data_IF_467093278356
#
_entry.id   IF_467093278356
#
_cell.length_a   1.000
_cell.length_b   1.000
_cell.length_c   1.000
_cell.angle_alpha   90.00
_cell.angle_beta   90.00
_cell.angle_gamma   90.00
#
_symmetry.space_group_name_H-M   'P 1'
#
loop_
_entity.id
_entity.type
_entity.pdbx_description
1 polymer ?
#
# COMPACT_ATOMS: atom_id res chain seq x y z
N UNK A 1 11.98 -0.98 -24.94
CA UNK A 1 12.31 -1.36 -25.95
C UNK A 1 13.66 -1.20 -26.26
N UNK A 2 14.42 -1.84 -26.80
CA UNK A 2 15.91 -1.72 -26.93
C UNK A 2 16.64 -0.21 -27.67
N UNK A 3 17.52 0.41 -26.91
CA UNK A 3 17.88 1.80 -27.15
C UNK A 3 18.42 1.63 -28.78
N UNK A 4 17.59 2.48 -29.77
CA UNK A 4 18.27 2.48 -31.07
C UNK A 4 19.47 2.71 -31.35
N UNK A 5 20.34 3.18 -30.36
CA UNK A 5 22.08 3.45 -30.49
C UNK A 5 22.68 2.31 -30.72
N UNK A 6 21.76 1.17 -29.85
CA UNK A 6 22.65 0.16 -29.87
C UNK A 6 22.50 -1.53 -30.99
N UNK A 7 21.44 -0.49 -31.74
CA UNK A 7 20.92 -1.46 -33.24
C UNK A 7 22.12 -1.94 -34.05
N UNK A 8 23.12 -1.35 -34.41
CA UNK A 8 24.44 -1.26 -35.31
C UNK A 8 25.15 -2.71 -34.52
N UNK A 9 25.33 -2.78 -33.47
CA UNK A 9 26.30 -3.26 -32.60
C UNK A 9 25.49 -4.66 -31.96
N UNK A 10 23.95 -5.22 -32.15
CA UNK A 10 23.11 -5.89 -31.63
C UNK A 10 23.69 -7.42 -31.71
N UNK A 11 23.87 -7.57 -32.67
CA UNK A 11 24.57 -9.18 -33.47
C UNK A 11 26.11 -9.16 -32.22
N UNK A 12 27.04 -8.35 -32.16
CA UNK A 12 28.38 -7.97 -31.39
C UNK A 12 27.90 -8.19 -29.81
N UNK A 13 26.58 -7.98 -29.18
CA UNK A 13 26.20 -8.18 -27.38
C UNK A 13 26.03 -10.12 -26.84
N UNK A 14 27.08 -10.56 -26.31
CA UNK A 14 26.42 -11.69 -26.25
C UNK A 14 25.51 -12.17 -25.02
N UNK A 15 24.89 -12.68 -25.44
CA UNK A 15 23.50 -13.15 -25.28
C UNK A 15 23.73 -13.44 -23.64
N UNK A 16 23.34 -12.79 -22.38
CA UNK A 16 23.22 -13.26 -21.18
C UNK A 16 22.33 -14.41 -21.45
N UNK A 17 23.13 -15.79 -20.93
CA UNK A 17 22.99 -16.70 -19.95
C UNK A 17 22.81 -17.00 -18.78
N UNK A 18 21.18 -16.67 -18.48
CA UNK A 18 20.72 -16.29 -17.34
C UNK A 18 20.86 -17.97 -16.95
N UNK A 19 21.22 -18.85 -16.03
CA UNK A 19 20.70 -20.20 -15.43
C UNK A 19 19.96 -19.89 -13.80
N UNK A 20 18.83 -19.86 -13.82
CA UNK A 20 18.30 -19.80 -12.34
C UNK A 20 19.16 -21.15 -11.19
N UNK A 21 19.82 -21.06 -10.30
CA UNK A 21 20.44 -22.32 -9.76
C UNK A 21 19.57 -22.53 -8.40
N UNK A 22 18.57 -21.89 -8.06
CA UNK A 22 18.25 -21.91 -6.69
C UNK A 22 16.17 -21.59 -6.77
N UNK A 23 16.24 -21.79 -7.72
CA UNK A 23 14.54 -22.01 -8.11
C UNK A 23 13.60 -22.32 -6.81
N UNK A 24 14.11 -23.27 -5.78
CA UNK A 24 13.42 -23.36 -4.52
C UNK A 24 13.67 -21.94 -3.58
N UNK A 25 14.55 -21.44 -3.37
CA UNK A 25 14.55 -20.37 -3.10
C UNK A 25 13.00 -18.75 -3.60
N UNK A 26 13.78 -18.96 -5.17
CA UNK A 26 12.89 -18.09 -5.88
C UNK A 26 11.35 -18.37 -6.26
N UNK A 27 10.85 -19.87 -5.94
CA UNK A 27 9.45 -19.92 -5.78
C UNK A 27 9.05 -19.48 -4.31
N UNK A 28 9.87 -19.79 -3.65
CA UNK A 28 9.25 -18.91 -2.29
C UNK A 28 9.33 -17.72 -1.98
N UNK A 29 9.65 -16.75 -2.65
CA UNK A 29 9.87 -15.66 -2.50
C UNK A 29 9.06 -15.26 -3.22
N UNK A 30 8.64 -15.69 -4.38
CA UNK A 30 7.28 -15.54 -5.06
C UNK A 30 5.97 -15.75 -4.39
N UNK A 31 6.04 -17.39 -3.73
CA UNK A 31 4.54 -17.40 -2.78
C UNK A 31 4.86 -16.38 -1.66
N UNK A 32 5.71 -15.80 -0.83
CA UNK A 32 5.69 -14.71 0.03
C UNK A 32 5.51 -13.51 -0.34
N UNK A 33 5.50 -13.32 -1.66
CA UNK A 33 4.50 -11.89 -2.16
C UNK A 33 3.08 -11.60 -2.69
N UNK A 34 2.61 -13.10 -2.58
CA UNK A 34 0.97 -13.26 -2.25
C UNK A 34 0.33 -13.29 -0.72
N UNK A 35 1.67 -13.83 -0.03
CA UNK A 35 1.34 -13.53 1.55
C UNK A 35 1.21 -12.24 1.90
N UNK A 36 -0.25 -12.14 2.55
CA UNK A 36 -0.77 -11.34 3.31
C UNK A 36 -0.67 -11.05 4.69
N UNK A 37 -0.23 -10.50 5.42
CA UNK A 37 -0.04 -10.47 6.48
C UNK A 37 -0.46 -9.07 7.46
N UNK A 38 -1.52 -9.22 8.46
CA UNK A 38 -2.65 -8.18 9.11
C UNK A 38 -2.25 -7.94 10.44
N UNK A 39 -1.65 -6.86 10.48
CA UNK A 39 -1.14 -6.45 12.05
C UNK A 39 -2.09 -5.83 12.66
N UNK A 40 -3.29 -6.03 13.64
CA UNK A 40 -4.13 -5.04 14.64
C UNK A 40 -3.71 -4.97 15.97
N UNK A 41 -3.57 -4.34 16.75
CA UNK A 41 -2.65 -3.57 17.74
C UNK A 41 -3.88 -3.34 18.38
N UNK A 42 -3.86 -3.55 19.77
CA UNK A 42 -4.92 -2.44 20.76
C UNK A 42 -4.80 -1.44 20.60
N UNK A 43 -3.82 -1.18 20.67
CA UNK A 43 -3.96 0.74 20.21
C UNK A 43 -4.73 1.62 19.12
N UNK A 44 -3.99 0.78 17.87
CA UNK A 44 -5.01 1.01 16.79
C UNK A 44 -6.66 0.54 16.67
N UNK A 45 -6.86 -0.07 17.75
CA UNK A 45 -8.17 -0.47 17.41
C UNK A 45 -8.80 0.42 18.71
N UNK A 46 -8.17 0.91 19.84
CA UNK A 46 -8.98 1.81 20.63
C UNK A 46 -8.70 3.17 19.96
N UNK A 47 -7.80 3.30 19.13
CA UNK A 47 -8.05 4.67 17.95
C UNK A 47 -9.09 4.53 17.31
N UNK A 48 -9.78 3.60 16.66
CA UNK A 48 -10.66 3.98 15.99
C UNK A 48 -11.70 4.67 16.02
N UNK A 49 -12.12 5.19 17.22
CA UNK A 49 -13.07 5.91 17.11
C UNK A 49 -12.42 7.37 18.19
N UNK A 50 -13.47 8.28 17.24
CA UNK A 50 -12.09 9.80 17.99
C UNK A 50 -12.64 10.34 19.15
N UNK A 51 -11.89 10.52 19.81
CA UNK A 51 -12.11 11.28 21.50
C UNK A 51 -12.97 11.83 21.46
N UNK A 52 -14.29 12.19 22.76
CA UNK A 52 -15.18 12.66 22.61
C UNK A 52 -15.16 14.46 22.90
N UNK A 53 -15.04 15.58 21.85
CA UNK A 53 -14.03 16.74 21.60
C UNK A 53 -15.28 17.27 22.64
N UNK A 54 -16.41 17.74 23.13
CA UNK A 54 -17.61 18.18 23.41
C UNK A 54 -18.41 19.20 22.90
N UNK A 55 -17.46 19.46 21.25
CA UNK A 55 -17.97 20.48 20.42
C UNK A 55 -19.48 20.04 20.09
N UNK A 56 -20.16 21.23 19.50
CA UNK A 56 -21.31 21.45 19.25
C UNK A 56 -21.98 20.89 18.13
N UNK A 57 -22.84 19.78 18.01
CA UNK A 57 -22.73 19.22 16.56
C UNK A 57 -23.09 17.60 16.45
N UNK A 58 -22.82 17.13 15.39
CA UNK A 58 -23.26 15.19 15.39
C UNK A 58 -21.60 15.09 15.83
N UNK A 59 -20.91 14.28 16.99
CA UNK A 59 -19.53 14.00 16.93
C UNK A 59 -19.26 12.98 15.46
N UNK A 60 -17.74 12.98 15.09
CA UNK A 60 -17.69 11.82 14.25
C UNK A 60 -17.59 10.63 15.15
N UNK A 61 -17.96 9.35 14.12
CA UNK A 61 -18.05 8.09 14.74
C UNK A 61 -16.93 7.67 14.72
N UNK A 62 -15.91 8.07 13.63
CA UNK A 62 -14.91 7.00 13.39
C UNK A 62 -14.01 8.19 12.97
N UNK A 63 -12.71 7.98 13.67
CA UNK A 63 -11.42 8.84 14.14
C UNK A 63 -10.62 8.84 12.39
N UNK A 64 -9.33 9.55 12.18
CA UNK A 64 -8.69 9.47 10.90
C UNK A 64 -7.90 8.55 10.52
N UNK A 65 -8.02 7.89 11.72
CA UNK A 65 -6.95 6.43 11.49
C UNK A 65 -7.78 5.03 11.00
N UNK A 66 -8.73 4.91 11.08
CA UNK A 66 -10.00 4.10 10.38
C UNK A 66 -10.09 4.84 9.13
N UNK A 67 -10.52 6.06 8.88
CA UNK A 67 -10.42 6.37 7.11
C UNK A 67 -8.93 5.97 6.46
N UNK A 68 -7.94 6.36 7.21
CA UNK A 68 -6.46 6.00 6.43
C UNK A 68 -6.29 4.22 6.30
N UNK A 69 -6.71 3.45 7.14
CA UNK A 69 -7.03 2.18 7.22
C UNK A 69 -7.62 1.88 5.64
N UNK A 70 -9.36 2.39 5.66
CA UNK A 70 -9.69 1.74 5.00
C UNK A 70 -9.21 2.44 3.26
N UNK A 71 -8.73 3.34 3.47
CA UNK A 71 -7.82 4.18 2.20
C UNK A 71 -6.35 3.06 1.74
N UNK A 72 -5.95 3.05 2.61
CA UNK A 72 -4.68 2.04 2.51
C UNK A 72 -5.17 0.63 2.06
N UNK A 73 -6.35 -0.06 2.42
CA UNK A 73 -6.74 -1.58 2.04
C UNK A 73 -7.10 -1.22 0.37
N UNK A 74 -8.08 -0.44 0.37
CA UNK A 74 -8.18 0.43 -0.95
C UNK A 74 -7.32 0.62 -2.11
N UNK A 75 -6.20 0.86 -1.73
CA UNK A 75 -4.89 1.19 -2.66
C UNK A 75 -4.64 0.15 -2.71
N UNK A 76 -4.02 -0.59 -1.79
CA UNK A 76 -3.36 -1.76 -1.85
C UNK A 76 -4.15 -2.75 -2.81
N UNK A 77 -5.81 -2.76 -3.27
CA UNK A 77 -6.65 -3.99 -3.29
C UNK A 77 -7.29 -3.32 -4.89
N UNK A 78 -6.63 -2.27 -5.03
CA UNK A 78 -6.78 -1.39 -6.01
C UNK A 78 -8.61 -1.54 -6.02
N UNK A 79 -9.43 -1.27 -4.95
CA UNK A 79 -10.98 -1.26 -4.72
C UNK A 79 -11.80 -0.03 -5.28
N UNK A 80 -12.50 -0.01 -5.99
CA UNK A 80 -13.72 1.56 -5.77
C UNK A 80 -14.41 1.62 -5.04
N UNK A 81 -15.09 2.52 -4.29
CA UNK A 81 -15.47 3.37 -3.05
C UNK A 81 -16.11 1.78 -2.53
N UNK A 82 -17.12 1.37 -2.98
CA UNK A 82 -18.58 0.64 -2.50
C UNK A 82 -17.71 -0.59 -2.29
N UNK A 83 -16.73 -1.12 -2.94
CA UNK A 83 -16.49 -1.97 -2.36
C UNK A 83 -14.98 -2.06 -1.27
N UNK A 84 -14.56 -0.87 -1.27
CA UNK A 84 -13.77 -0.17 -0.28
C UNK A 84 -14.59 -0.41 0.90
N UNK A 85 -15.67 0.06 1.34
CA UNK A 85 -16.67 -0.76 2.54
C UNK A 85 -16.62 -1.76 3.01
N UNK A 86 -16.75 -2.92 1.41
CA UNK A 86 -17.01 -4.24 1.68
C UNK A 86 -15.70 -4.91 2.42
N UNK A 87 -14.36 -4.61 1.81
CA UNK A 87 -13.07 -5.34 2.02
C UNK A 87 -12.84 -5.21 3.67
N UNK A 88 -12.89 -4.58 3.92
CA UNK A 88 -12.45 -4.07 5.69
C UNK A 88 -13.39 -4.36 6.41
N UNK A 89 -15.13 -4.85 6.05
CA UNK A 89 -15.76 -5.50 7.17
C UNK A 89 -15.46 -6.85 6.98
N UNK A 90 -15.18 -7.18 5.50
CA UNK A 90 -14.69 -8.86 5.87
C UNK A 90 -13.55 -9.34 6.56
N UNK A 91 -12.08 -8.60 6.33
CA UNK A 91 -11.36 -8.80 6.98
C UNK A 91 -11.20 -8.45 8.72
N UNK A 92 -12.32 -7.37 9.23
CA UNK A 92 -12.82 -7.46 10.76
C UNK A 92 -13.19 -9.21 10.94
N UNK A 93 -14.36 -8.96 10.35
CA UNK A 93 -15.19 -10.68 10.64
C UNK A 93 -14.03 -11.56 10.58
N UNK A 94 -13.63 -11.97 10.07
CA UNK A 94 -12.31 -12.99 9.37
C UNK A 94 -11.36 -12.67 11.04
N UNK A 95 -10.94 -11.82 11.59
CA UNK A 95 -9.92 -10.91 12.28
C UNK A 95 -10.55 -11.23 13.49
N UNK A 96 -12.72 -11.69 13.82
CA UNK A 96 -12.88 -11.89 15.27
C UNK A 96 -12.59 -10.49 15.56
N UNK A 97 -13.02 -9.46 14.76
CA UNK A 97 -12.76 -7.77 15.27
C UNK A 97 -14.26 -6.85 15.87
N UNK A 98 -14.87 -6.69 16.22
CA UNK A 98 -16.04 -6.09 16.68
C UNK A 98 -16.50 -4.60 16.53
N UNK A 99 -15.28 -3.70 15.58
CA UNK A 99 -15.06 -2.85 15.20
C UNK A 99 -15.87 -2.30 14.04
N UNK A 100 -16.80 -1.02 13.81
CA UNK A 100 -17.65 -0.35 13.21
C UNK A 100 -16.76 -0.34 12.00
N UNK A 101 -17.19 -0.09 10.58
CA UNK A 101 -16.48 0.46 9.64
C UNK A 101 -17.48 1.45 8.64
N UNK A 102 -16.34 2.20 8.59
CA UNK A 102 -17.07 3.59 7.31
C UNK A 102 -17.80 3.15 6.48
N UNK A 103 -18.82 3.82 5.87
CA UNK A 103 -19.31 3.73 5.22
C UNK A 103 -18.51 4.33 3.96
N UNK A 104 -18.82 4.03 2.37
CA UNK A 104 -18.15 4.75 1.05
C UNK A 104 -18.24 6.01 1.07
N UNK A 105 -19.24 6.55 2.13
CA UNK A 105 -19.70 7.94 1.45
C UNK A 105 -18.84 8.52 3.01
N UNK A 106 -18.63 8.26 4.14
CA UNK A 106 -17.73 8.92 4.49
C UNK A 106 -16.34 8.61 3.98
N UNK A 107 -15.48 7.27 3.56
CA UNK A 107 -14.47 7.78 3.15
C UNK A 107 -13.97 8.35 1.81
N UNK A 108 -15.11 8.78 1.10
CA UNK A 108 -14.99 9.68 0.05
C UNK A 108 -15.28 11.28 0.21
N UNK A 109 -15.99 11.24 1.48
CA UNK A 109 -16.05 12.75 1.69
C UNK A 109 -14.74 13.27 2.64
N UNK A 110 -14.31 12.30 3.30
CA UNK A 110 -13.24 12.29 4.29
C UNK A 110 -12.02 12.35 3.88
N UNK A 111 -11.51 12.01 2.59
CA UNK A 111 -10.48 11.39 1.71
C UNK A 111 -9.73 12.72 1.16
N UNK A 112 -10.16 14.02 0.68
CA UNK A 112 -9.40 15.41 0.53
C UNK A 112 -8.41 15.22 1.80
N UNK A 113 -8.91 15.12 3.00
CA UNK A 113 -8.73 15.96 4.58
C UNK A 113 -7.38 14.90 4.99
N UNK A 114 -7.26 13.88 4.58
CA UNK A 114 -6.16 13.06 4.64
C UNK A 114 -4.83 12.98 4.18
N UNK A 115 -3.93 13.45 5.23
CA UNK A 115 -2.66 13.41 4.86
C UNK A 115 -1.89 12.00 5.47
N UNK A 116 -2.23 11.24 3.98
CA UNK A 116 -1.47 9.80 4.16
C UNK A 116 0.12 9.98 4.41
N UNK A 117 0.63 10.02 4.95
CA UNK A 117 2.52 9.49 5.33
C UNK A 117 2.75 8.96 4.36
N UNK A 118 2.83 9.46 2.79
CA UNK A 118 3.28 8.49 1.76
C UNK A 118 4.57 8.03 2.63
N UNK A 119 5.26 7.09 1.71
CA UNK A 119 6.16 5.92 1.77
C UNK A 119 7.30 6.89 1.50
N UNK A 120 7.38 8.03 0.44
CA UNK A 120 8.14 8.99 0.33
C UNK A 120 8.47 9.47 1.00
N UNK A 121 7.36 10.69 1.87
CA UNK A 121 7.78 11.17 3.09
C UNK A 121 8.86 10.69 4.00
N UNK A 122 8.77 9.44 4.12
CA UNK A 122 9.01 8.86 4.95
C UNK A 122 10.96 8.27 4.75
N UNK A 123 10.90 8.20 3.69
CA UNK A 123 12.18 8.11 2.97
C UNK A 123 13.09 9.11 2.57
N UNK A 124 12.26 10.51 1.96
CA UNK A 124 13.21 11.25 2.09
C UNK A 124 13.59 12.31 3.73
N UNK A 125 13.03 11.79 5.06
CA UNK A 125 13.63 11.78 5.94
C UNK A 125 14.78 10.64 6.85
N UNK A 126 15.15 9.83 5.60
CA UNK A 126 16.13 8.75 5.88
C UNK A 126 17.79 8.84 4.98
N UNK A 127 16.97 9.83 4.03
CA UNK A 127 18.11 10.66 2.87
C UNK A 127 17.46 10.56 1.52
N UNK A 128 18.95 10.76 0.73
CA UNK A 128 18.66 10.80 -0.83
C UNK A 128 17.83 9.67 -0.86
N UNK A 129 16.40 9.88 -2.02
CA UNK A 129 15.64 9.00 -2.47
C UNK A 129 15.95 8.81 -3.89
N UNK A 130 16.04 7.76 -4.75
CA UNK A 130 16.32 7.85 -6.41
C UNK A 130 14.94 6.97 -6.48
N UNK A 131 13.95 7.68 -7.31
CA UNK A 131 12.87 7.28 -7.75
C UNK A 131 13.24 6.71 -9.38
N UNK A 132 12.54 5.65 -9.57
CA UNK A 132 13.02 5.01 -11.40
C UNK A 132 11.64 5.08 -12.03
N UNK A 133 11.22 5.53 -13.14
CA UNK A 133 10.12 5.59 -13.74
C UNK A 133 9.99 4.41 -15.28
N UNK A 134 9.70 3.17 -14.74
CA UNK A 134 9.65 2.23 -16.14
C UNK A 134 8.23 2.18 -16.36
N UNK A 135 8.28 1.56 -17.31
CA UNK A 135 6.97 1.28 -18.41
C UNK A 135 6.10 -0.10 -17.44
N UNK A 136 6.75 -0.43 -16.67
CA UNK A 136 5.85 -1.40 -15.75
C UNK A 136 5.84 -1.16 -13.90
N UNK A 137 6.13 0.35 -14.27
CA UNK A 137 5.90 0.91 -12.51
C UNK A 137 6.36 1.64 -12.02
N UNK A 138 6.54 1.85 -10.96
CA UNK A 138 7.51 3.30 -10.27
C UNK A 138 8.04 2.01 -9.37
N UNK A 139 9.15 2.21 -8.92
CA UNK A 139 10.31 0.99 -8.49
C UNK A 139 11.28 2.26 -8.03
N UNK A 140 11.40 2.46 -6.37
CA UNK A 140 12.32 3.32 -5.66
C UNK A 140 13.57 1.93 -5.11
N UNK A 141 14.23 3.15 -5.23
CA UNK A 141 15.94 2.29 -4.83
C UNK A 141 16.73 3.14 -4.22
N UNK A 142 17.08 2.72 -2.95
CA UNK A 142 17.92 3.43 -1.91
C UNK A 142 19.19 3.47 -2.90
N UNK A 143 20.03 4.05 -2.11
CA UNK A 143 21.49 4.67 -2.73
C UNK A 143 22.41 3.36 -2.03
N UNK A 144 22.79 2.90 -3.76
CA UNK A 144 23.75 1.70 -3.16
C UNK A 144 23.10 0.76 -3.86
N UNK A 145 22.45 0.41 -4.45
CA UNK A 145 21.71 -0.86 -5.35
C UNK A 145 21.21 -0.44 -7.45
#
# INVERSE_FOLDING_TARGET
MPYKTHEPRRHKIPRARYKVRNWPEYDRALQQRGSLTVWVTPEALAAWHPPRTGQRGRPRSYSDVAIETGHLLRLAFGRPWRQTEGLPRSIAALLGLTVGVPDHTTFSRRSPGLTLASSLTQAQARGPVHVVIDATGLKVYGAGE
#
